data_IF_194297505644
#
_entry.id   IF_194297505644
#
_cell.length_a   1.000
_cell.length_b   1.000
_cell.length_c   1.000
_cell.angle_alpha   90.00
_cell.angle_beta   90.00
_cell.angle_gamma   90.00
#
_symmetry.space_group_name_H-M   'P 1'
#
loop_
_entity.id
_entity.type
_entity.pdbx_description
1 polymer ?
#
# COMPACT_ATOMS: atom_id res chain seq x y z
N UNK A 1 5.68 -11.04 8.99
CA UNK A 1 4.35 -10.16 8.87
C UNK A 1 3.62 -11.09 7.73
N UNK A 2 2.50 -11.14 8.14
CA UNK A 2 0.94 -11.68 7.25
C UNK A 2 0.11 -10.62 6.85
N UNK A 3 -0.45 -10.77 5.91
CA UNK A 3 -1.59 -9.68 5.40
C UNK A 3 -2.90 -10.27 6.19
N UNK A 4 -3.55 -9.33 7.31
CA UNK A 4 -4.61 -10.26 7.61
C UNK A 4 -6.05 -10.01 6.94
N UNK A 5 -6.04 -8.39 6.66
CA UNK A 5 -7.10 -8.33 5.86
C UNK A 5 -6.76 -7.07 4.25
N UNK A 6 -6.77 -7.00 3.74
CA UNK A 6 -7.09 -6.10 2.49
C UNK A 6 -8.26 -5.60 1.89
N UNK A 7 -8.34 -4.49 1.38
CA UNK A 7 -9.51 -3.62 0.80
C UNK A 7 -8.82 -1.93 0.14
N UNK A 8 -9.55 -2.15 -0.96
CA UNK A 8 -9.24 -1.16 -1.70
C UNK A 8 -9.83 -0.12 -1.37
N UNK A 9 -9.24 0.97 -0.63
CA UNK A 9 -9.54 2.27 -0.71
C UNK A 9 -10.13 3.59 -1.12
N UNK A 10 -9.31 3.88 -2.34
CA UNK A 10 -9.92 4.07 -3.42
C UNK A 10 -8.81 4.35 -4.63
N UNK A 11 -9.44 4.97 -6.07
CA UNK A 11 -8.39 5.30 -7.46
C UNK A 11 -7.97 6.64 -7.40
N UNK A 12 -6.61 6.91 -7.65
CA UNK A 12 -5.88 8.01 -7.58
C UNK A 12 -4.99 7.77 -8.99
N UNK A 13 -4.84 9.20 -9.71
CA UNK A 13 -4.02 8.91 -10.71
C UNK A 13 -2.78 9.31 -9.79
N UNK A 14 -1.52 9.01 -10.11
CA UNK A 14 0.15 9.24 -9.20
C UNK A 14 0.89 9.10 -10.74
N UNK A 15 1.78 10.03 -10.89
CA UNK A 15 2.62 10.87 -12.27
C UNK A 15 1.58 10.72 -13.36
N UNK A 16 0.58 11.06 -13.78
CA UNK A 16 -0.23 10.77 -14.79
C UNK A 16 -0.78 9.10 -15.53
N UNK A 17 -0.14 8.33 -14.29
CA UNK A 17 -0.98 6.72 -14.80
C UNK A 17 -1.94 6.89 -13.45
N UNK A 18 -2.85 5.78 -13.76
CA UNK A 18 -4.07 5.08 -13.16
C UNK A 18 -3.05 4.51 -11.68
N UNK A 19 -3.38 4.67 -10.56
CA UNK A 19 -3.11 4.00 -9.44
C UNK A 19 -3.89 3.75 -8.45
N UNK A 20 -3.95 2.74 -7.47
CA UNK A 20 -5.25 2.85 -6.51
C UNK A 20 -4.33 2.20 -4.92
N UNK A 21 -5.21 2.96 -4.32
CA UNK A 21 -4.50 2.86 -2.59
C UNK A 21 -5.55 1.34 -1.98
N UNK A 22 -4.62 0.69 -1.62
CA UNK A 22 -4.73 -0.36 -0.58
C UNK A 22 -4.56 -0.25 0.74
N UNK A 23 -5.42 -0.21 1.47
CA UNK A 23 -5.26 -0.29 2.92
C UNK A 23 -5.28 -2.09 3.22
N UNK A 24 -4.48 -1.83 3.33
CA UNK A 24 -3.77 -3.38 4.32
C UNK A 24 -3.85 -3.29 5.60
N UNK A 25 -4.51 -4.70 6.52
CA UNK A 25 -3.84 -4.77 7.91
C UNK A 25 -2.99 -6.16 8.09
N UNK A 26 -2.11 -5.87 9.02
CA UNK A 26 -1.19 -6.65 8.71
C UNK A 26 -1.08 -7.55 10.80
N UNK A 27 -0.64 -8.66 10.89
CA UNK A 27 -0.30 -8.72 12.24
C UNK A 27 1.34 -8.09 12.79
N UNK A 28 1.53 -7.26 12.09
CA UNK A 28 2.88 -6.54 12.85
C UNK A 28 2.77 -5.16 13.63
N UNK A 29 2.83 -5.91 15.08
CA UNK A 29 2.63 -4.19 15.91
C UNK A 29 3.58 -3.21 15.49
N UNK A 30 3.84 -3.01 14.76
CA UNK A 30 4.75 -1.50 14.25
C UNK A 30 4.14 -1.10 13.07
N UNK A 31 3.26 -2.06 12.60
CA UNK A 31 2.78 -1.68 11.32
C UNK A 31 0.92 -2.16 10.80
N UNK A 32 0.64 -1.96 12.02
CA UNK A 32 -0.81 -3.10 12.15
C UNK A 32 -1.32 -2.16 10.94
N UNK A 33 -1.72 -1.12 10.80
CA UNK A 33 -2.17 -0.31 9.27
C UNK A 33 -1.28 0.38 8.58
N UNK A 34 -1.40 -0.22 7.11
CA UNK A 34 -0.25 0.78 5.87
C UNK A 34 -1.08 0.35 4.90
N UNK A 35 -0.82 1.67 3.87
CA UNK A 35 -1.70 1.80 2.70
C UNK A 35 -0.60 1.45 1.63
N UNK A 36 -0.84 0.20 0.70
CA UNK A 36 -0.37 -0.15 -0.51
C UNK A 36 -0.84 0.52 -1.48
N UNK A 37 -0.02 1.43 -2.08
CA UNK A 37 -0.24 1.83 -4.30
C UNK A 37 0.05 0.95 -4.67
N UNK A 38 -1.16 0.43 -5.50
CA UNK A 38 -0.30 -0.56 -6.76
C UNK A 38 -0.79 0.31 -8.10
N UNK A 39 -0.13 0.05 -8.97
CA UNK A 39 -0.32 0.66 -10.27
C UNK A 39 -0.92 -1.00 -11.40
N UNK A 40 -1.37 -0.62 -12.27
CA UNK A 40 -1.22 -1.29 -13.36
C UNK A 40 -0.15 -1.69 -14.37
N UNK A 41 0.53 -2.50 -14.82
CA UNK A 41 1.76 -2.73 -14.91
C UNK A 41 1.10 -3.27 -16.84
N UNK A 42 2.10 -2.88 -17.51
CA UNK A 42 2.27 -3.24 -19.00
C UNK A 42 1.42 -4.19 -19.24
N UNK A 43 1.97 -6.08 -18.49
CA UNK A 43 1.55 -7.06 -18.59
C UNK A 43 -0.19 -7.61 -18.33
N UNK A 44 -0.56 -6.03 -17.76
CA UNK A 44 -2.16 -6.42 -17.19
C UNK A 44 -2.00 -7.02 -15.61
N UNK A 45 -0.86 -7.27 -14.87
CA UNK A 45 -0.74 -7.39 -13.64
C UNK A 45 -0.29 -5.69 -13.00
N UNK A 46 -0.53 -6.20 -11.49
CA UNK A 46 -0.54 -4.76 -10.37
C UNK A 46 1.07 -4.75 -9.83
N UNK A 47 1.44 -3.99 -9.50
CA UNK A 47 2.71 -3.76 -9.58
C UNK A 47 2.62 -2.99 -8.20
N UNK A 48 3.43 -3.00 -7.29
CA UNK A 48 3.10 -2.19 -5.93
C UNK A 48 4.17 -1.07 -5.54
N UNK A 49 3.43 0.23 -6.04
CA UNK A 49 4.34 1.00 -6.58
C UNK A 49 5.16 1.59 -4.52
N UNK A 50 4.32 1.41 -3.87
CA UNK A 50 4.86 2.25 -2.81
C UNK A 50 4.18 1.67 -1.08
N UNK A 51 4.63 1.79 -0.04
CA UNK A 51 3.83 1.42 0.56
C UNK A 51 4.18 2.55 1.57
N UNK A 52 3.23 3.15 2.46
CA UNK A 52 2.65 4.13 3.32
C UNK A 52 2.38 3.64 4.55
N UNK A 53 3.26 4.13 5.52
CA UNK A 53 2.23 3.81 7.54
C UNK A 53 1.39 5.34 7.19
N UNK A 54 -0.03 4.64 7.83
CA UNK A 54 -0.68 5.77 8.01
C UNK A 54 -0.71 6.45 9.49
N UNK A 55 -0.02 6.80 9.81
CA UNK A 55 0.65 7.43 11.63
C UNK A 55 -0.90 8.36 11.88
N UNK A 56 -1.44 8.51 10.77
CA UNK A 56 -2.85 9.29 11.06
C UNK A 56 -3.64 8.87 12.17
N UNK A 57 -3.63 7.88 12.95
CA UNK A 57 -4.04 8.17 14.98
C UNK A 57 -3.70 9.18 15.79
N UNK A 58 -3.72 10.36 15.51
CA UNK A 58 -3.80 11.44 16.56
C UNK A 58 -4.67 12.37 15.42
N UNK A 59 -5.51 12.80 15.64
CA UNK A 59 -6.51 14.01 15.71
C UNK A 59 -7.07 13.91 14.26
N UNK A 60 -8.30 14.06 13.96
CA UNK A 60 -8.89 14.73 13.79
C UNK A 60 -9.04 16.06 13.52
N UNK A 61 -8.06 16.81 12.38
CA UNK A 61 -8.18 18.04 12.26
C UNK A 61 -8.68 18.53 10.82
N UNK A 62 -10.20 18.55 10.92
CA UNK A 62 -10.87 18.55 9.66
C UNK A 62 -11.31 19.46 8.97
N UNK A 63 -10.30 20.72 9.28
CA UNK A 63 -10.52 22.24 8.08
C UNK A 63 -9.25 22.99 8.75
N UNK A 64 -8.52 23.28 7.33
CA UNK A 64 -7.56 24.21 7.33
C UNK A 64 -6.15 23.42 7.92
N UNK A 65 -5.14 23.05 6.69
CA UNK A 65 -3.75 23.60 6.52
C UNK A 65 -3.39 22.82 5.13
N UNK A 66 -2.69 23.47 4.64
CA UNK A 66 -2.18 22.80 3.10
C UNK A 66 -0.69 22.49 3.30
N UNK A 67 -0.48 21.65 4.48
CA UNK A 67 0.96 20.95 5.28
C UNK A 67 0.75 20.15 6.52
N UNK A 68 1.24 18.97 5.50
CA UNK A 68 1.46 17.82 6.70
C UNK A 68 0.64 16.66 6.93
N UNK A 69 0.51 15.82 6.10
CA UNK A 69 -0.05 14.60 5.70
C UNK A 69 1.17 13.68 6.35
N UNK A 70 1.04 13.62 7.17
CA UNK A 70 2.90 12.88 7.40
C UNK A 70 2.53 10.86 7.17
N UNK A 71 2.19 11.07 5.76
CA UNK A 71 2.69 9.24 4.86
C UNK A 71 4.40 9.29 4.91
N UNK A 72 4.51 8.28 6.08
CA UNK A 72 5.95 8.09 6.23
C UNK A 72 6.15 6.80 4.94
N UNK A 73 6.54 7.12 3.77
CA UNK A 73 7.07 5.94 2.83
C UNK A 73 8.30 4.82 3.41
N UNK A 74 8.01 3.59 4.05
CA UNK A 74 8.42 2.82 4.89
C UNK A 74 8.36 1.61 3.23
N UNK A 75 8.47 2.09 2.35
CA UNK A 75 8.69 1.18 1.50
C UNK A 75 10.24 -0.15 1.54
N UNK A 76 11.19 0.87 1.52
CA UNK A 76 12.64 0.76 1.59
C UNK A 76 12.83 -0.35 3.35
N UNK A 77 11.77 0.37 4.28
CA UNK A 77 12.38 0.15 5.57
C UNK A 77 12.14 -1.12 6.07
N UNK A 78 10.51 -1.50 5.10
CA UNK A 78 10.23 -2.35 5.59
C UNK A 78 10.00 -3.58 4.61
N UNK A 79 10.91 -3.35 3.75
CA UNK A 79 11.39 -4.43 2.73
C UNK A 79 13.00 -4.45 3.00
N UNK A 80 13.37 -3.96 3.54
CA UNK A 80 15.02 -4.21 4.36
C UNK A 80 15.30 -5.07 4.65
N UNK A 81 16.26 -5.69 4.43
CA UNK A 81 16.99 -6.96 4.71
C UNK A 81 18.58 -6.61 5.61
N UNK A 82 19.02 -7.65 6.71
CA UNK A 82 19.81 -6.78 7.45
C UNK A 82 21.27 -6.93 6.32
N UNK A 83 21.32 -6.51 4.84
CA UNK A 83 22.19 -6.47 4.14
C UNK A 83 21.82 -4.94 3.54
N UNK A 84 21.01 -4.48 4.01
CA UNK A 84 20.64 -3.09 3.75
C UNK A 84 20.18 -2.97 2.06
N UNK A 85 19.93 -4.25 1.67
CA UNK A 85 19.54 -4.49 0.16
C UNK A 85 17.40 -4.47 0.27
N UNK A 86 16.74 -3.98 -0.47
CA UNK A 86 15.65 -4.47 -0.76
C UNK A 86 15.63 -6.36 -0.66
N UNK A 87 14.51 -6.51 -0.27
CA UNK A 87 14.04 -8.01 0.04
C UNK A 87 12.86 -8.15 -0.79
N UNK A 88 13.41 -8.58 -2.20
CA UNK A 88 12.34 -8.86 -3.23
C UNK A 88 11.38 -9.72 -3.20
N UNK A 89 11.76 -10.77 -2.42
CA UNK A 89 11.31 -11.79 -1.91
C UNK A 89 10.09 -11.54 -1.15
N UNK A 90 10.13 -10.97 0.22
CA UNK A 90 9.05 -10.24 0.97
C UNK A 90 8.32 -9.88 0.39
N UNK A 91 8.50 -8.52 -0.69
CA UNK A 91 7.92 -7.89 -1.04
C UNK A 91 7.01 -8.49 -2.30
N UNK A 92 7.50 -9.22 -3.04
CA UNK A 92 6.70 -10.06 -3.68
C UNK A 92 5.35 -11.20 -3.33
N UNK A 93 6.13 -11.72 -1.82
CA UNK A 93 5.13 -12.31 -0.90
C UNK A 93 4.04 -11.70 -0.46
N UNK A 94 4.32 -9.57 -0.07
CA UNK A 94 3.45 -9.19 0.43
C UNK A 94 2.08 -8.81 -0.74
N UNK A 95 2.78 -8.55 -1.45
CA UNK A 95 2.02 -8.31 -3.06
C UNK A 95 1.19 -9.52 -3.27
N UNK A 96 1.04 -10.59 -3.46
CA UNK A 96 0.80 -11.87 -3.67
C UNK A 96 -0.50 -12.25 -2.33
N UNK A 97 -0.06 -11.51 -1.13
CA UNK A 97 -0.96 -11.72 -0.11
C UNK A 97 -2.58 -10.23 -0.38
N UNK A 98 -1.61 -9.32 -0.76
CA UNK A 98 -3.00 -8.49 -0.60
C UNK A 98 -3.82 -8.27 -1.97
N UNK A 99 -3.21 -9.25 -2.77
CA UNK A 99 -4.48 -8.93 -4.27
C UNK A 99 -5.05 -10.25 -4.10
N UNK A 100 -4.24 -11.72 -3.31
CA UNK A 100 -5.32 -12.22 -2.67
C UNK A 100 -6.24 -12.49 -1.64
N UNK A 101 -6.39 -11.17 -0.63
CA UNK A 101 -7.40 -10.72 0.26
C UNK A 101 -8.58 -10.69 -0.36
N UNK A 102 -9.68 -11.15 -0.38
CA UNK A 102 -11.10 -10.60 -0.22
C UNK A 102 -11.01 -10.56 -1.81
N UNK A 103 -11.73 -9.70 -2.24
CA UNK A 103 -11.88 -8.87 -3.19
C UNK A 103 -11.08 -7.95 -4.25
N UNK A 104 -9.68 -7.64 -3.40
CA UNK A 104 -8.70 -6.40 -3.77
C UNK A 104 -8.85 -6.62 -5.30
N UNK A 105 -7.84 -7.80 -5.69
CA UNK A 105 -7.95 -7.96 -7.68
C UNK A 105 -9.19 -7.70 -8.56
N UNK A 106 -10.43 -7.57 -7.69
CA UNK A 106 -11.30 -7.19 -8.60
C UNK A 106 -11.72 -6.24 -9.04
N UNK A 107 -11.76 -5.47 -7.67
CA UNK A 107 -11.84 -3.77 -7.53
C UNK A 107 -10.74 -3.20 -7.82
N UNK A 108 -9.18 -3.55 -7.67
CA UNK A 108 -8.29 -2.99 -8.67
C UNK A 108 -8.66 -3.24 -10.48
N UNK A 109 -8.97 -4.26 -10.72
CA UNK A 109 -9.75 -4.24 -12.23
C UNK A 109 -10.73 -3.50 -12.30
N UNK A 110 -11.57 -3.15 -11.60
CA UNK A 110 -12.94 -2.02 -12.13
C UNK A 110 -12.25 -0.94 -12.13
N UNK A 111 -11.10 -0.37 -10.90
CA UNK A 111 -11.25 0.71 -10.81
C UNK A 111 -9.88 1.09 -11.35
N UNK A 112 -8.81 0.63 -12.06
CA UNK A 112 -7.39 1.00 -12.66
C UNK A 112 -7.29 -0.27 -13.79
N UNK A 113 -8.33 -0.71 -14.23
CA UNK A 113 -8.11 -2.00 -15.12
C UNK A 113 -8.85 -2.26 -16.86
#
# INVERSE_FOLDING_TARGET
MNVLEAHVARSLEKDGAPCAEVQVRTDDPQCEQVLAYFSLSADQDYDLVSIVRDDADLLTDWFDNSMHTAYEDITMQWFENESLKTDWGRRETFKQQVLSSGQVREDLKRLIG
#
